data_IF_235361929091
#
_entry.id   IF_235361929091
#
_cell.length_a   1.000
_cell.length_b   1.000
_cell.length_c   1.000
_cell.angle_alpha   90.00
_cell.angle_beta   90.00
_cell.angle_gamma   90.00
#
_symmetry.space_group_name_H-M   'P 1'
#
loop_
_entity.id
_entity.type
_entity.pdbx_description
1 polymer ?
#
# COMPACT_ATOMS: atom_id res chain seq x y z
N UNK A 1 10.93 -37.00 49.76
CA UNK A 1 10.03 -36.86 48.74
C UNK A 1 9.17 -35.83 48.06
N UNK A 2 9.07 -35.46 46.95
CA UNK A 2 8.03 -34.53 46.10
C UNK A 2 7.43 -33.19 46.80
N UNK A 3 8.01 -32.41 46.14
CA UNK A 3 6.82 -31.76 45.98
C UNK A 3 7.33 -30.14 44.46
N UNK A 4 7.17 -31.40 43.13
CA UNK A 4 7.55 -30.76 42.12
C UNK A 4 7.02 -29.26 41.64
N UNK A 5 7.14 -27.85 41.64
CA UNK A 5 6.18 -26.88 41.44
C UNK A 5 6.81 -27.14 39.77
N UNK A 6 4.96 -27.03 39.40
CA UNK A 6 4.56 -27.21 38.34
C UNK A 6 4.72 -25.95 37.59
N UNK A 7 5.27 -25.94 36.31
CA UNK A 7 5.30 -24.77 35.40
C UNK A 7 4.33 -23.87 35.52
N UNK A 8 4.56 -22.36 35.57
CA UNK A 8 3.33 -21.38 34.93
C UNK A 8 3.85 -21.66 33.70
N UNK A 9 2.45 -21.63 33.13
CA UNK A 9 1.94 -21.74 31.68
C UNK A 9 1.52 -20.68 31.47
N UNK A 10 2.42 -19.61 31.37
CA UNK A 10 2.87 -17.74 30.33
C UNK A 10 1.30 -18.50 29.12
N UNK A 11 -0.33 -18.47 29.42
CA UNK A 11 -0.95 -18.16 29.02
C UNK A 11 -0.95 -16.66 27.65
N UNK A 12 -0.42 -16.72 26.80
CA UNK A 12 0.03 -15.74 25.71
C UNK A 12 -1.43 -15.10 25.04
N UNK A 13 -2.13 -13.78 25.42
CA UNK A 13 -3.10 -13.00 25.38
C UNK A 13 -3.57 -13.12 23.89
N UNK A 14 -4.13 -13.69 23.38
CA UNK A 14 -4.56 -13.51 21.98
C UNK A 14 -5.76 -12.37 22.09
N UNK A 15 -4.90 -11.07 21.52
CA UNK A 15 -5.85 -9.92 21.72
C UNK A 15 -5.23 -9.02 20.30
N UNK A 16 -4.88 -9.88 19.46
CA UNK A 16 -4.90 -8.68 18.16
C UNK A 16 -4.43 -9.25 16.93
N UNK A 17 -5.41 -9.99 16.47
CA UNK A 17 -5.36 -10.46 15.07
C UNK A 17 -6.66 -9.86 14.44
N UNK A 18 -7.77 -9.45 14.79
CA UNK A 18 -8.72 -8.97 14.08
C UNK A 18 -9.00 -7.85 13.85
N UNK A 19 -8.89 -6.88 14.36
CA UNK A 19 -8.36 -5.75 13.45
C UNK A 19 -7.62 -5.08 12.22
N UNK A 20 -6.74 -5.97 12.61
CA UNK A 20 -5.53 -5.79 11.57
C UNK A 20 -6.39 -6.42 9.91
N UNK A 21 -7.03 -7.42 9.76
CA UNK A 21 -8.07 -8.02 8.99
C UNK A 21 -8.89 -7.14 8.23
N UNK A 22 -9.67 -6.44 8.87
CA UNK A 22 -10.91 -4.97 8.12
C UNK A 22 -10.47 -4.12 7.74
N UNK A 23 -9.01 -3.75 8.26
CA UNK A 23 -8.05 -2.74 7.70
C UNK A 23 -7.94 -3.38 6.24
N UNK A 24 -7.17 -4.15 6.41
CA UNK A 24 -6.92 -4.63 5.33
C UNK A 24 -7.63 -5.18 3.82
N UNK A 25 -8.46 -5.61 4.51
CA UNK A 25 -9.92 -6.01 3.41
C UNK A 25 -10.88 -4.62 2.80
N UNK A 26 -10.40 -3.15 3.92
CA UNK A 26 -11.07 -2.24 3.04
C UNK A 26 -10.06 -1.44 2.27
N UNK A 27 -8.77 -1.57 2.36
CA UNK A 27 -7.78 -1.15 1.79
C UNK A 27 -7.72 -1.90 0.71
N UNK A 28 -7.68 -3.10 0.21
CA UNK A 28 -8.08 -3.96 -0.60
C UNK A 28 -9.29 -3.49 -1.86
N UNK A 29 -10.46 -3.12 -1.08
CA UNK A 29 -11.58 -2.84 -1.81
C UNK A 29 -11.60 -1.72 -2.56
N UNK A 30 -10.40 -0.55 -1.68
CA UNK A 30 -10.10 0.91 -2.31
C UNK A 30 -9.28 1.04 -3.79
N UNK A 31 -8.30 -0.15 -2.98
CA UNK A 31 -7.36 -0.36 -3.83
C UNK A 31 -7.77 -1.35 -5.30
N UNK A 32 -8.70 -1.96 -5.21
CA UNK A 32 -9.79 -3.07 -6.25
C UNK A 32 -10.42 -1.85 -7.50
N UNK A 33 -11.27 -1.00 -6.79
CA UNK A 33 -12.03 0.08 -7.57
C UNK A 33 -10.87 1.09 -7.89
N UNK A 34 -9.73 1.51 -7.71
CA UNK A 34 -8.14 2.23 -8.27
C UNK A 34 -7.57 1.53 -8.97
N UNK A 35 -7.79 0.35 -9.25
CA UNK A 35 -7.31 -0.63 -10.60
C UNK A 35 -8.33 -1.30 -11.55
N UNK A 36 -9.14 -0.84 -11.90
CA UNK A 36 -10.14 -0.91 -12.78
C UNK A 36 -10.07 0.31 -13.44
N UNK A 37 -9.98 2.02 -13.05
CA UNK A 37 -9.65 3.10 -13.46
C UNK A 37 -8.30 3.27 -13.87
N UNK A 38 -7.28 2.38 -13.76
CA UNK A 38 -5.81 2.72 -13.74
C UNK A 38 -5.86 1.92 -15.37
N UNK A 39 -5.02 2.70 -15.86
CA UNK A 39 -4.58 2.03 -17.81
C UNK A 39 -3.36 1.20 -17.21
N UNK A 40 -3.42 -0.10 -18.18
CA UNK A 40 -2.40 -1.10 -17.98
C UNK A 40 -0.77 -0.53 -17.55
N UNK A 41 -0.34 0.32 -18.29
CA UNK A 41 0.78 1.59 -17.65
C UNK A 41 0.20 2.57 -17.70
N UNK A 42 0.75 3.35 -16.16
CA UNK A 42 0.39 4.30 -16.25
C UNK A 42 1.67 5.29 -16.35
N UNK A 43 1.38 6.22 -17.12
CA UNK A 43 2.21 7.68 -17.67
C UNK A 43 2.58 8.50 -16.87
N UNK A 44 3.56 9.25 -16.31
CA UNK A 44 3.53 10.15 -15.90
C UNK A 44 3.26 11.93 -16.85
N UNK A 45 2.45 11.19 -17.93
CA UNK A 45 2.20 12.31 -19.08
C UNK A 45 -0.13 12.41 -18.75
N UNK A 46 -0.22 11.34 -18.04
CA UNK A 46 -1.84 10.80 -18.24
C UNK A 46 -2.31 12.14 -17.59
N UNK A 47 -3.22 12.36 -18.51
CA UNK A 47 -4.05 13.60 -18.33
C UNK A 47 -5.24 13.45 -17.10
N UNK A 48 -5.65 11.90 -16.98
CA UNK A 48 -6.78 11.52 -15.90
C UNK A 48 -6.25 11.06 -14.64
N UNK A 49 -4.27 11.61 -14.19
CA UNK A 49 -3.65 11.34 -13.65
C UNK A 49 -4.06 11.88 -12.01
N UNK A 50 -4.58 13.16 -12.34
CA UNK A 50 -5.22 13.97 -10.98
C UNK A 50 -6.39 13.37 -10.60
N UNK A 51 -7.28 13.12 -11.55
CA UNK A 51 -8.88 12.48 -11.38
C UNK A 51 -8.77 11.56 -10.50
N UNK A 52 -7.91 10.34 -10.99
CA UNK A 52 -7.76 8.90 -10.49
C UNK A 52 -6.81 9.27 -9.06
N UNK A 53 -6.13 9.70 -9.10
CA UNK A 53 -5.04 9.68 -8.11
C UNK A 53 -4.94 11.08 -7.25
N UNK A 54 -5.01 10.92 -5.87
CA UNK A 54 -4.48 11.93 -5.08
C UNK A 54 -3.68 12.53 -4.79
N UNK A 55 -2.21 11.84 -5.76
CA UNK A 55 -1.05 12.15 -5.73
C UNK A 55 -0.71 13.04 -6.96
N UNK A 56 0.60 14.05 -7.27
CA UNK A 56 1.08 14.48 -8.40
C UNK A 56 1.86 13.22 -8.94
N UNK A 57 1.96 13.10 -10.18
CA UNK A 57 3.04 12.62 -11.00
C UNK A 57 4.57 12.85 -10.67
N UNK A 58 4.87 14.34 -10.64
CA UNK A 58 5.95 14.21 -9.91
C UNK A 58 6.36 13.96 -8.43
N UNK A 59 5.71 14.32 -7.67
CA UNK A 59 5.77 13.42 -6.55
C UNK A 59 6.51 11.63 -6.28
N UNK A 60 5.85 11.18 -7.32
CA UNK A 60 6.00 9.35 -7.98
C UNK A 60 7.41 9.85 -8.31
N UNK A 61 7.75 10.39 -8.94
CA UNK A 61 8.78 10.80 -9.86
C UNK A 61 10.12 10.76 -8.88
N UNK A 62 9.57 11.84 -8.27
CA UNK A 62 11.19 12.45 -7.12
C UNK A 62 11.44 10.48 -6.35
N UNK A 63 10.15 10.43 -5.98
CA UNK A 63 10.07 9.37 -5.50
C UNK A 63 10.72 7.67 -5.98
N UNK A 64 10.91 7.59 -7.47
CA UNK A 64 11.19 7.17 -8.42
C UNK A 64 12.79 7.00 -8.25
N UNK A 65 12.97 8.43 -8.14
CA UNK A 65 14.46 9.40 -8.07
C UNK A 65 14.99 8.68 -6.79
N UNK A 66 14.25 8.73 -5.75
CA UNK A 66 14.77 8.11 -4.08
C UNK A 66 14.92 6.55 -4.03
N UNK A 67 14.48 5.86 -5.31
CA UNK A 67 13.92 4.06 -4.91
C UNK A 67 13.43 3.79 -4.14
N UNK A 68 12.14 4.78 -4.00
CA UNK A 68 11.30 4.49 -3.18
C UNK A 68 9.63 4.53 -3.68
N UNK A 69 10.02 4.95 -5.29
CA UNK A 69 8.89 4.85 -6.11
C UNK A 69 8.74 3.14 -6.58
N UNK A 70 7.82 2.84 -7.69
CA UNK A 70 7.27 1.67 -8.19
C UNK A 70 8.36 0.80 -8.64
N UNK A 71 9.16 -0.41 -8.62
CA UNK A 71 9.69 -1.16 -8.42
C UNK A 71 10.27 -1.76 -10.07
N UNK A 72 9.02 -1.49 -11.15
CA UNK A 72 9.16 -1.80 -12.43
C UNK A 72 8.65 -0.23 -13.06
N UNK A 73 9.82 0.16 -13.82
CA UNK A 73 9.32 1.06 -14.79
C UNK A 73 9.32 0.45 -16.29
N UNK A 74 8.56 1.55 -17.00
CA UNK A 74 8.40 1.25 -18.51
C UNK A 74 9.22 2.38 -19.46
N UNK A 75 9.53 2.72 -20.47
CA UNK A 75 10.06 4.11 -21.18
C UNK A 75 9.86 3.59 -22.54
N UNK A 76 8.37 4.77 -22.80
CA UNK A 76 8.22 5.02 -24.35
C UNK A 76 8.68 5.91 -24.59
N UNK A 77 9.58 5.92 -25.61
CA UNK A 77 10.59 7.28 -25.53
C UNK A 77 10.79 7.68 -24.69
N UNK A 78 10.65 9.37 -24.62
CA UNK A 78 10.87 10.17 -23.38
C UNK A 78 10.02 10.06 -22.25
N UNK A 79 9.10 9.01 -22.39
CA UNK A 79 7.78 9.23 -20.91
C UNK A 79 8.24 7.99 -20.41
N UNK A 80 8.29 8.14 -19.25
CA UNK A 80 8.27 6.89 -18.15
C UNK A 80 7.17 6.86 -17.41
N UNK A 81 6.69 5.14 -18.17
CA UNK A 81 5.29 4.60 -17.59
C UNK A 81 5.90 3.80 -16.38
N UNK A 82 4.61 3.19 -15.40
CA UNK A 82 4.78 2.30 -14.08
C UNK A 82 3.56 1.41 -14.64
N UNK A 83 4.13 0.22 -14.65
CA UNK A 83 3.08 -1.10 -14.99
C UNK A 83 1.91 -1.11 -13.61
N UNK A 84 0.89 -1.23 -14.38
CA UNK A 84 -0.24 -1.30 -12.88
C UNK A 84 -0.08 -1.77 -11.60
N UNK A 85 0.25 -3.29 -12.16
CA UNK A 85 1.07 -3.94 -11.09
C UNK A 85 1.82 -3.62 -10.02
N UNK A 86 3.28 -3.13 -10.23
CA UNK A 86 4.32 -2.09 -9.36
C UNK A 86 3.72 -1.00 -9.40
N UNK A 87 2.87 -0.39 -10.00
CA UNK A 87 2.23 0.77 -8.93
C UNK A 87 1.10 0.54 -8.05
N UNK A 88 0.56 -0.39 -7.99
CA UNK A 88 -0.51 -0.87 -7.28
C UNK A 88 0.13 -1.49 -5.98
N UNK A 89 1.64 -2.32 -5.98
CA UNK A 89 1.66 -2.69 -5.04
C UNK A 89 3.01 -1.36 -4.11
N UNK A 90 3.08 0.09 -5.20
CA UNK A 90 3.47 1.01 -4.35
C UNK A 90 2.71 1.60 -3.78
N UNK A 91 1.44 1.97 -4.20
CA UNK A 91 0.29 2.25 -2.95
C UNK A 91 -0.14 1.60 -2.86
N UNK A 92 -0.09 0.51 -2.45
CA UNK A 92 -0.05 -0.61 -1.12
C UNK A 92 0.68 -0.55 0.32
N UNK A 93 2.19 0.53 0.00
CA UNK A 93 3.00 0.44 0.45
C UNK A 93 2.85 1.83 1.82
N UNK A 94 1.75 2.92 0.84
CA UNK A 94 1.39 4.28 1.21
C UNK A 94 -0.04 4.31 1.48
N UNK A 95 -0.51 3.42 1.43
CA UNK A 95 -2.64 3.59 1.74
C UNK A 95 -2.14 3.32 3.38
N UNK A 96 -1.90 4.29 4.45
CA UNK A 96 -2.02 4.10 5.44
C UNK A 96 -3.67 4.62 6.12
N UNK A 97 -4.15 4.06 6.72
CA UNK A 97 -5.56 4.20 7.31
C UNK A 97 -5.09 5.13 8.86
N UNK A 98 -4.84 6.28 8.55
CA UNK A 98 -4.62 6.84 10.38
C UNK A 98 -6.23 6.89 10.75
N UNK A 99 -6.61 6.31 11.63
CA UNK A 99 -8.10 7.15 12.74
C UNK A 99 -7.94 8.59 12.52
N UNK A 100 -8.80 9.53 12.15
CA UNK A 100 -8.84 10.55 11.88
C UNK A 100 -8.15 11.02 13.71
N UNK A 101 -7.52 11.68 13.94
CA UNK A 101 -7.68 12.59 15.43
C UNK A 101 -8.57 13.83 15.25
N UNK A 102 -9.54 13.47 15.30
CA UNK A 102 -10.58 14.60 15.50
C UNK A 102 -10.10 15.82 16.99
N UNK A 103 -9.54 16.77 16.43
CA UNK A 103 -9.44 17.52 17.32
C UNK A 103 -9.55 18.96 16.55
#
# INVERSE_FOLDING_TARGET
MKASRCGILKIKPSWSLNMTDEITAKREQVLAAITEELPPVVFRNWHRWKDVLPMSPRTVANEDSRGEGPKEKVFVGRNAGYPRAAFVEYLRKRIHFTEGKNS
#
